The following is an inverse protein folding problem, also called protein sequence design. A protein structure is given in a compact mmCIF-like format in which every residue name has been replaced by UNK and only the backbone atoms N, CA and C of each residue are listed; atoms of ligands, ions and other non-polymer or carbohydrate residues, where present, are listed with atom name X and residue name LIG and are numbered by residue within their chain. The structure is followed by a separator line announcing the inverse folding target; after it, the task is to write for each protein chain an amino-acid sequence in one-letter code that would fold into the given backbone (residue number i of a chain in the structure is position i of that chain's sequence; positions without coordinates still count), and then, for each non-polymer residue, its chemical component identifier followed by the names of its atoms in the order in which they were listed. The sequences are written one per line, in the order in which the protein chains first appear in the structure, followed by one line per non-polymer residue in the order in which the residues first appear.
data_IF_709080680106
#
_entry.id   IF_709080680106
#
_cell.length_a   1.000
_cell.length_b   1.000
_cell.length_c   1.000
_cell.angle_alpha   90.00
_cell.angle_beta   90.00
_cell.angle_gamma   90.00
#
_symmetry.space_group_name_H-M   'P 1'
#
loop_
_entity.id
_entity.type
_entity.pdbx_description
1 polymer ?
#
# COMPACT_ATOMS: atom_id res chain seq x y z
N UNK A 1 8.87 -31.28 -15.31
CA UNK A 1 7.38 -31.50 -14.87
C UNK A 1 6.80 -30.38 -15.29
N UNK A 2 5.08 -31.14 -15.78
CA UNK A 2 4.22 -30.51 -16.17
C UNK A 2 3.76 -29.27 -15.66
N UNK A 3 3.29 -29.73 -14.34
CA UNK A 3 2.67 -29.12 -12.88
C UNK A 3 3.50 -27.41 -12.42
N UNK A 4 5.41 -27.88 -12.59
CA UNK A 4 5.71 -26.99 -12.28
C UNK A 4 5.84 -25.59 -13.85
N UNK A 5 5.62 -26.22 -14.56
CA UNK A 5 5.78 -25.30 -16.00
C UNK A 5 4.07 -24.67 -16.39
N UNK A 6 3.15 -25.21 -15.84
CA UNK A 6 1.84 -24.60 -15.74
C UNK A 6 2.13 -23.79 -14.88
N UNK A 7 2.48 -24.17 -13.49
CA UNK A 7 2.70 -23.40 -12.34
C UNK A 7 3.53 -21.64 -12.53
N UNK A 8 4.06 -22.03 -12.91
CA UNK A 8 5.07 -21.25 -13.45
C UNK A 8 4.91 -19.81 -14.96
N UNK A 9 3.65 -20.80 -16.08
CA UNK A 9 3.24 -19.59 -16.30
C UNK A 9 1.86 -19.09 -16.27
N UNK A 10 1.26 -19.63 -14.97
CA UNK A 10 0.41 -19.01 -14.43
C UNK A 10 0.95 -17.67 -13.59
N UNK A 11 1.83 -17.81 -12.93
CA UNK A 11 2.48 -16.72 -12.02
C UNK A 11 3.23 -15.95 -12.80
N UNK A 12 3.21 -16.00 -14.29
CA UNK A 12 3.81 -15.28 -15.11
C UNK A 12 2.21 -13.81 -15.66
N UNK A 13 1.29 -15.00 -15.99
CA UNK A 13 0.36 -14.07 -16.54
C UNK A 13 -0.76 -13.50 -15.19
N UNK A 14 -0.51 -13.98 -14.20
CA UNK A 14 -1.03 -13.44 -12.51
C UNK A 14 -0.02 -12.55 -12.33
N UNK A 15 1.22 -11.83 -12.76
CA UNK A 15 2.09 -11.06 -12.46
C UNK A 15 2.76 -11.52 -10.79
N UNK A 16 2.72 -13.05 -10.48
CA UNK A 16 2.46 -13.13 -8.96
C UNK A 16 4.03 -14.24 -9.22
N UNK A 17 4.94 -14.01 -8.33
CA UNK A 17 5.42 -15.23 -7.86
C UNK A 17 4.88 -16.22 -6.92
N UNK A 18 5.05 -17.43 -7.32
CA UNK A 18 4.85 -18.82 -6.59
C UNK A 18 4.89 -18.89 -5.33
N UNK A 19 6.19 -17.63 -4.60
CA UNK A 19 6.11 -18.18 -3.03
C UNK A 19 5.59 -17.22 -2.45
N UNK A 20 5.41 -15.73 -3.52
CA UNK A 20 4.28 -14.82 -2.76
C UNK A 20 3.35 -14.60 -3.96
N UNK A 21 2.04 -15.04 -3.74
CA UNK A 21 1.43 -14.95 -4.97
C UNK A 21 0.40 -13.81 -4.78
N UNK A 22 0.91 -12.50 -3.42
CA UNK A 22 0.16 -11.04 -3.48
C UNK A 22 1.23 -9.95 -3.37
N UNK A 23 0.62 -9.48 -4.14
CA UNK A 23 1.16 -7.88 -3.66
C UNK A 23 0.38 -7.17 -2.33
N UNK A 24 0.26 -6.99 -1.74
CA UNK A 24 -0.55 -5.62 -0.78
C UNK A 24 -0.12 -4.25 -1.23
N UNK A 25 -1.14 -3.36 -1.39
CA UNK A 25 -1.19 -2.24 -1.52
C UNK A 25 -1.81 -1.55 -0.59
N UNK A 26 -1.40 0.08 0.48
CA UNK A 26 -2.15 0.08 1.12
C UNK A 26 -2.57 1.30 0.40
N UNK A 27 -3.60 2.08 0.37
CA UNK A 27 -4.42 2.89 -0.04
C UNK A 27 -4.69 3.92 1.43
N UNK A 28 -4.80 5.18 0.93
CA UNK A 28 -5.58 6.31 1.68
C UNK A 28 -6.56 6.39 1.82
N UNK A 29 -7.52 6.53 2.52
CA UNK A 29 -9.08 6.64 2.41
C UNK A 29 -9.45 8.53 2.74
N UNK A 30 -8.53 8.92 2.71
CA UNK A 30 -8.02 10.33 3.03
C UNK A 30 -7.47 10.99 1.84
N UNK A 31 -8.15 12.51 1.86
CA UNK A 31 -7.31 13.25 0.49
C UNK A 31 -7.55 12.74 -0.78
N UNK A 32 -6.11 12.59 -1.56
CA UNK A 32 -6.95 12.21 -2.71
C UNK A 32 -6.77 10.81 -3.02
N UNK A 33 -7.83 9.85 -3.10
CA UNK A 33 -7.99 8.71 -3.60
C UNK A 33 -7.98 7.52 -4.31
N UNK A 34 -7.75 6.81 -4.30
CA UNK A 34 -7.95 5.70 -5.52
C UNK A 34 -8.86 4.98 -5.25
N UNK A 35 -9.68 5.07 -6.64
CA UNK A 35 -11.52 4.25 -6.94
C UNK A 35 -10.94 3.00 -7.47
N UNK A 36 -11.68 2.53 -7.32
CA UNK A 36 -11.66 0.62 -7.46
C UNK A 36 -11.84 0.47 -8.77
N UNK A 37 -11.48 1.85 -10.00
CA UNK A 37 -11.50 1.96 -11.55
C UNK A 37 -9.84 1.97 -11.27
N UNK A 38 -9.05 2.12 -10.41
CA UNK A 38 -7.75 2.85 -10.77
C UNK A 38 -7.27 4.18 -10.90
N UNK A 39 -7.77 4.74 -10.55
CA UNK A 39 -7.99 6.13 -11.41
C UNK A 39 -8.14 7.25 -9.74
N UNK A 40 -7.42 8.10 -9.61
CA UNK A 40 -7.59 8.94 -8.63
C UNK A 40 -8.79 9.99 -8.30
N UNK A 41 -9.13 10.39 -7.19
CA UNK A 41 -10.28 11.25 -7.03
C UNK A 41 -10.05 11.78 -6.29
N UNK A 42 -10.29 13.01 -6.43
CA UNK A 42 -10.05 13.97 -5.40
C UNK A 42 -11.60 14.97 -5.84
N UNK A 43 -12.06 15.10 -4.39
CA UNK A 43 -13.65 15.59 -4.40
C UNK A 43 -13.46 16.87 -2.92
N UNK A 44 -13.10 18.40 -3.76
CA UNK A 44 -12.68 19.20 -3.16
C UNK A 44 -13.70 19.78 -1.70
N UNK A 45 -14.98 19.23 -2.39
CA UNK A 45 -15.93 19.89 -1.68
C UNK A 45 -16.83 19.38 -0.14
N UNK A 46 -16.01 17.68 -0.22
CA UNK A 46 -15.91 17.15 0.59
C UNK A 46 -14.70 16.96 1.97
N UNK A 47 -13.77 17.38 0.97
CA UNK A 47 -12.29 17.72 1.60
C UNK A 47 -12.14 18.74 2.81
N UNK A 48 -12.73 19.98 1.77
CA UNK A 48 -12.47 21.62 2.16
C UNK A 48 -14.09 22.07 2.12
N UNK A 49 -14.90 21.73 3.29
CA UNK A 49 -16.08 22.24 3.04
C UNK A 49 -16.22 23.63 3.40
N UNK A 50 -15.30 24.66 3.86
CA UNK A 50 -15.44 25.87 4.06
C UNK A 50 -14.27 26.11 3.28
N UNK A 51 -14.40 25.47 1.98
CA UNK A 51 -13.28 26.65 0.81
C UNK A 51 -14.31 27.40 -0.14
N UNK A 52 -13.72 28.73 -0.63
CA UNK A 52 -14.64 29.86 -1.05
C UNK A 52 -14.60 29.45 -2.26
N UNK A 53 -15.39 30.49 -3.21
CA UNK A 53 -15.60 30.04 -4.51
C UNK A 53 -14.23 31.00 -4.40
N UNK A 54 -13.75 30.53 -6.11
CA UNK A 54 -12.37 31.37 -6.58
C UNK A 54 -10.83 30.47 -6.06
N UNK A 55 -11.13 29.40 -5.12
CA UNK A 55 -10.13 29.30 -4.24
C UNK A 55 -9.26 27.57 -5.27
N UNK A 56 -8.17 27.78 -5.03
CA UNK A 56 -7.57 26.22 -5.62
C UNK A 56 -6.95 25.66 -4.34
N UNK A 57 -6.94 24.36 -5.13
CA UNK A 57 -5.53 22.85 -4.55
C UNK A 57 -5.02 22.80 -5.81
N UNK A 58 -4.03 22.71 -5.40
CA UNK A 58 -3.15 21.77 -6.55
C UNK A 58 -2.41 20.65 -5.86
N UNK A 59 -2.60 19.65 -6.91
CA UNK A 59 -2.02 18.44 -6.76
C UNK A 59 -0.69 18.06 -7.12
N UNK A 60 0.28 17.27 -6.77
CA UNK A 60 1.24 16.68 -7.79
C UNK A 60 1.84 15.46 -7.35
N UNK A 61 1.53 14.81 -8.17
CA UNK A 61 2.48 13.70 -8.28
C UNK A 61 3.59 13.33 -9.76
N UNK A 62 4.37 12.70 -9.34
CA UNK A 62 5.80 11.99 -9.94
C UNK A 62 5.13 10.15 -10.78
N UNK A 63 5.57 10.41 -11.96
CA UNK A 63 5.40 9.19 -12.65
C UNK A 63 6.69 9.04 -13.41
N UNK A 64 7.32 7.75 -13.09
CA UNK A 64 8.67 7.06 -13.72
C UNK A 64 8.65 6.35 -15.11
N UNK A 65 8.94 6.88 -15.94
CA UNK A 65 8.55 6.34 -17.49
C UNK A 65 9.68 5.73 -18.08
N UNK A 66 10.02 5.26 -19.27
CA UNK A 66 10.90 4.02 -20.28
C UNK A 66 11.20 4.80 -20.89
N UNK A 67 10.82 6.10 -21.67
CA UNK A 67 11.52 6.71 -22.59
C UNK A 67 10.54 8.40 -23.11
N UNK A 68 10.60 8.47 -24.15
CA UNK A 68 9.89 9.80 -24.95
C UNK A 68 8.35 9.30 -25.40
N UNK A 69 7.28 9.83 -25.27
CA UNK A 69 5.93 9.43 -25.42
C UNK A 69 5.09 10.23 -25.35
N UNK A 70 3.83 9.76 -25.57
CA UNK A 70 2.28 10.15 -25.02
C UNK A 70 1.93 9.20 -24.10
N UNK A 71 1.18 9.86 -22.93
CA UNK A 71 0.56 8.56 -21.86
C UNK A 71 -0.54 9.27 -22.31
N UNK A 72 -1.58 8.38 -22.76
CA UNK A 72 -2.83 8.59 -22.39
C UNK A 72 -3.74 8.85 -20.92
N UNK A 73 -4.18 9.97 -20.98
CA UNK A 73 -4.83 9.94 -19.53
C UNK A 73 -6.66 10.56 -19.43
N UNK A 74 -7.33 10.52 -18.91
CA UNK A 74 -8.19 10.29 -18.41
C UNK A 74 -8.43 11.79 -17.33
N UNK A 75 -9.51 12.14 -17.46
CA UNK A 75 -10.00 13.57 -16.76
C UNK A 75 -11.68 13.70 -16.75
N UNK A 76 -12.32 13.36 -15.71
CA UNK A 76 -13.37 13.94 -15.67
C UNK A 76 -13.56 14.96 -14.12
N UNK A 77 -13.75 16.21 -14.93
CA UNK A 77 -13.81 16.82 -13.80
C UNK A 77 -14.84 17.59 -13.15
N UNK A 78 -14.96 17.74 -12.01
CA UNK A 78 -16.52 18.10 -11.28
C UNK A 78 -16.49 19.65 -11.28
N UNK A 79 -15.38 20.38 -11.54
CA UNK A 79 -15.24 21.70 -11.89
C UNK A 79 -14.16 22.02 -12.02
N UNK A 80 -13.50 23.53 -12.43
CA UNK A 80 -12.79 23.90 -13.62
C UNK A 80 -11.11 23.23 -13.30
N UNK A 81 -10.31 22.80 -13.94
CA UNK A 81 -9.30 22.38 -13.90
C UNK A 81 -7.99 22.45 -14.73
N UNK A 82 -6.95 22.97 -14.34
CA UNK A 82 -5.68 23.09 -15.17
C UNK A 82 -4.54 21.81 -15.05
N UNK A 83 -3.96 21.28 -15.86
CA UNK A 83 -2.65 20.32 -15.63
C UNK A 83 -1.60 20.90 -16.54
N UNK A 84 -0.27 20.48 -15.54
CA UNK A 84 0.85 20.90 -16.38
C UNK A 84 1.62 19.89 -16.21
N UNK A 85 2.59 19.38 -17.27
CA UNK A 85 3.17 18.17 -17.38
C UNK A 85 4.44 18.57 -17.70
N UNK A 86 5.77 18.25 -16.22
CA UNK A 86 6.65 18.47 -16.64
C UNK A 86 7.11 20.55 -16.61
N UNK A 87 6.09 20.94 -15.78
CA UNK A 87 6.33 22.42 -16.14
C UNK A 87 4.83 23.21 -16.96
N UNK A 88 4.68 22.54 -17.93
CA UNK A 88 4.07 23.07 -19.28
C UNK A 88 2.92 23.11 -18.77
N UNK A 89 2.03 23.79 -19.64
CA UNK A 89 0.22 23.43 -19.42
C UNK A 89 -0.05 22.78 -20.40
N UNK A 90 -0.65 21.39 -19.98
CA UNK A 90 -0.61 20.62 -21.42
C UNK A 90 -2.28 20.67 -21.21
N UNK A 91 -3.25 20.85 -20.46
CA UNK A 91 -5.27 21.38 -20.33
C UNK A 91 -5.27 22.36 -19.66
N UNK A 92 -5.98 23.21 -20.04
CA UNK A 92 -6.96 23.70 -19.12
C UNK A 92 -8.35 23.87 -19.22
N UNK A 93 -9.97 23.53 -18.81
CA UNK A 93 -11.00 23.69 -18.39
C UNK A 93 -11.53 24.80 -19.50
N UNK A 94 -12.32 24.53 -20.45
CA UNK A 94 -12.82 25.81 -21.05
C UNK A 94 -13.91 25.99 -20.52
N UNK A 95 -14.45 27.16 -20.98
CA UNK A 95 -16.05 27.56 -20.35
C UNK A 95 -16.94 26.46 -21.05
N UNK A 96 -17.04 25.82 -22.06
CA UNK A 96 -17.88 24.78 -22.48
C UNK A 96 -17.70 23.74 -21.46
N UNK A 97 -16.50 23.35 -21.17
CA UNK A 97 -16.31 22.05 -20.43
C UNK A 97 -17.44 22.66 -19.02
N UNK A 98 -17.03 23.84 -18.36
CA UNK A 98 -18.07 24.20 -17.15
C UNK A 98 -19.25 23.80 -17.02
N UNK A 99 -20.03 23.61 -18.40
CA UNK A 99 -20.99 23.89 -18.57
C UNK A 99 -21.82 22.27 -18.74
N UNK A 100 -21.21 21.52 -18.92
CA UNK A 100 -20.87 19.68 -19.12
C UNK A 100 -19.90 19.34 -17.94
N UNK A 101 -20.04 19.98 -16.74
CA UNK A 101 -19.06 18.73 -15.54
C UNK A 101 -19.32 17.65 -15.44
N UNK A 102 -18.45 16.62 -15.15
CA UNK A 102 -18.07 15.52 -15.15
C UNK A 102 -18.54 14.69 -16.59
N UNK A 103 -18.26 15.58 -18.06
CA UNK A 103 -17.66 14.78 -19.13
C UNK A 103 -16.36 14.48 -19.40
N UNK A 104 -16.49 13.35 -19.87
CA UNK A 104 -14.47 12.92 -19.61
C UNK A 104 -14.35 13.20 -20.64
N UNK A 105 -12.87 13.85 -20.52
CA UNK A 105 -11.99 14.14 -21.16
C UNK A 105 -10.52 13.63 -21.25
N UNK A 106 -10.13 13.22 -22.78
CA UNK A 106 -8.86 12.51 -23.13
C UNK A 106 -7.77 13.30 -23.13
N UNK A 107 -6.88 13.02 -22.71
CA UNK A 107 -5.40 14.07 -22.94
C UNK A 107 -4.28 13.45 -22.86
N UNK A 108 -3.54 13.25 -24.11
CA UNK A 108 -2.12 12.83 -24.27
C UNK A 108 -1.31 13.68 -23.91
N UNK A 109 -0.72 13.16 -22.38
CA UNK A 109 0.53 13.92 -21.70
C UNK A 109 1.68 13.19 -22.48
N UNK A 110 2.84 14.49 -22.56
CA UNK A 110 3.98 13.99 -23.71
C UNK A 110 4.87 14.01 -21.96
N UNK A 111 5.29 12.95 -21.94
CA UNK A 111 6.29 11.88 -21.32
C UNK A 111 7.45 11.96 -21.46
N UNK A 112 8.77 12.17 -20.83
CA UNK A 112 10.22 11.35 -21.17
C UNK A 112 10.31 10.25 -20.31
N UNK A 113 12.02 9.92 -20.65
CA UNK A 113 12.52 9.24 -19.90
C UNK A 113 12.77 9.47 -18.45
N UNK A 114 12.81 8.81 -17.57
CA UNK A 114 12.89 9.00 -16.08
C UNK A 114 11.86 9.42 -15.22
N UNK A 115 11.63 10.31 -14.90
CA UNK A 115 10.71 11.12 -13.50
C UNK A 115 9.87 11.93 -14.68
N UNK A 116 8.65 12.20 -14.16
CA UNK A 116 7.97 13.17 -15.03
C UNK A 116 6.76 13.79 -13.98
N UNK A 117 6.65 14.68 -13.40
CA UNK A 117 5.98 15.69 -12.45
C UNK A 117 4.92 16.02 -13.22
N UNK A 118 3.44 15.72 -12.86
CA UNK A 118 2.47 15.99 -13.04
C UNK A 118 1.76 17.01 -11.90
N UNK A 119 1.03 18.11 -12.88
CA UNK A 119 0.59 18.87 -11.59
C UNK A 119 -1.11 19.01 -11.89
N UNK A 120 -2.20 19.20 -11.19
CA UNK A 120 -3.39 19.30 -11.33
C UNK A 120 -3.70 20.88 -10.52
N UNK A 121 -4.26 21.46 -11.23
CA UNK A 121 -5.19 22.61 -10.13
C UNK A 121 -6.29 22.58 -10.59
N UNK A 122 -6.96 22.25 -9.48
CA UNK A 122 -8.97 22.10 -9.02
C UNK A 122 -9.38 23.94 -8.77
N UNK A 123 -9.80 24.53 -9.23
CA UNK A 123 -10.61 26.05 -8.76
C UNK A 123 -11.90 25.36 -8.40
N UNK A 124 -12.25 25.99 -7.20
CA UNK A 124 -13.59 26.10 -6.17
C UNK A 124 -14.25 26.78 -7.25
N UNK A 125 -15.94 26.67 -7.31
CA UNK A 125 -16.51 26.99 -8.37
C UNK A 125 -18.06 26.21 -7.93
N UNK A 126 -19.13 27.23 -8.32
CA UNK A 126 -20.64 26.94 -8.14
C UNK A 126 -20.97 25.23 -8.71
N UNK A 127 -20.25 24.76 -9.83
CA UNK A 127 -20.07 23.82 -10.69
C UNK A 127 -19.84 22.57 -10.00
N UNK A 128 -18.62 22.90 -8.96
CA UNK A 128 -17.74 22.25 -8.35
C UNK A 128 -16.62 21.98 -8.00
N UNK A 129 -15.95 20.88 -7.39
CA UNK A 129 -14.52 21.53 -7.17
C UNK A 129 -13.46 19.82 -6.84
N UNK A 130 -12.82 19.83 -7.99
CA UNK A 130 -12.22 18.20 -7.65
C UNK A 130 -12.48 17.73 -9.92
N UNK A 131 -11.71 16.60 -9.41
CA UNK A 131 -11.94 15.95 -11.21
C UNK A 131 -11.62 14.38 -10.21
N UNK A 132 -12.37 12.99 -11.06
CA UNK A 132 -11.81 11.68 -11.04
C UNK A 132 -10.78 11.61 -12.37
N UNK A 133 -9.26 11.17 -11.91
CA UNK A 133 -8.36 11.30 -13.23
C UNK A 133 -7.15 9.83 -13.12
N UNK A 134 -6.59 9.60 -14.13
CA UNK A 134 -5.87 8.63 -14.26
C UNK A 134 -5.82 7.64 -15.40
N UNK A 135 -6.03 6.75 -15.55
CA UNK A 135 -6.07 6.16 -16.31
C UNK A 135 -7.04 5.90 -17.38
N UNK A 136 -7.15 5.96 -18.30
CA UNK A 136 -8.15 6.16 -19.14
C UNK A 136 -9.40 4.82 -19.80
N UNK A 137 -8.42 4.16 -19.30
CA UNK A 137 -9.38 2.87 -19.36
C UNK A 137 -9.14 1.91 -17.52
N UNK A 138 -11.02 1.95 -17.21
CA UNK A 138 -10.82 2.14 -15.96
C UNK A 138 -10.97 0.50 -15.68
N UNK A 139 -10.70 0.02 -14.58
CA UNK A 139 -10.20 -1.50 -13.69
C UNK A 139 -8.72 -2.02 -14.43
N UNK A 140 -8.12 -0.88 -15.38
CA UNK A 140 -6.68 -1.16 -15.45
C UNK A 140 -5.41 0.20 -14.98
N UNK A 141 -4.87 -0.45 -14.25
CA UNK A 141 -3.88 0.49 -13.76
C UNK A 141 -2.56 0.23 -14.53
N UNK A 142 -2.60 1.23 -15.64
CA UNK A 142 -1.04 1.18 -17.06
C UNK A 142 -0.01 1.63 -16.39
N UNK A 143 -0.23 3.11 -15.27
CA UNK A 143 1.01 3.51 -14.48
C UNK A 143 0.39 3.75 -12.70
N UNK A 144 1.64 4.04 -12.22
CA UNK A 144 1.19 4.21 -10.41
C UNK A 144 1.74 6.32 -10.99
N UNK A 145 0.83 6.88 -10.07
CA UNK A 145 1.65 8.36 -9.83
C UNK A 145 2.46 8.18 -8.34
N UNK A 146 3.16 8.79 -8.22
CA UNK A 146 4.10 8.72 -6.16
C UNK A 146 4.10 10.07 -6.07
N UNK A 147 4.18 10.28 -4.81
CA UNK A 147 4.34 11.81 -4.22
C UNK A 147 5.09 11.98 -3.89
N UNK A 148 5.52 12.56 -2.44
CA UNK A 148 6.82 13.25 -2.40
C UNK A 148 8.18 12.16 -2.22
N UNK A 149 9.49 12.36 -2.51
CA UNK A 149 10.68 11.11 -2.46
C UNK A 149 10.82 10.88 -0.83
N UNK A 150 10.60 11.41 -0.15
CA UNK A 150 10.48 10.74 1.73
C UNK A 150 9.89 8.78 1.62
N UNK A 151 9.29 9.14 0.42
CA UNK A 151 8.23 7.71 0.03
C UNK A 151 8.17 7.58 -1.15
N UNK A 152 9.35 6.92 -1.74
CA UNK A 152 9.67 6.94 -3.01
C UNK A 152 8.43 5.51 -3.43
N UNK A 153 7.90 4.93 -2.71
CA UNK A 153 6.98 3.63 -2.60
C UNK A 153 5.68 4.25 -2.48
N UNK A 154 5.49 5.22 -2.14
CA UNK A 154 4.00 5.67 -1.91
C UNK A 154 3.43 6.08 -3.29
N UNK A 155 2.30 5.36 -3.49
CA UNK A 155 1.58 5.48 -4.61
C UNK A 155 0.40 6.94 -3.99
N UNK A 156 0.39 7.84 -5.06
CA UNK A 156 -0.49 9.13 -4.83
C UNK A 156 -0.48 10.25 -5.39
N UNK A 157 -0.95 11.33 -5.01
CA UNK A 157 -0.86 12.68 -5.26
C UNK A 157 -0.70 13.30 -3.57
N UNK A 158 0.56 14.15 -3.73
CA UNK A 158 0.48 15.30 -2.54
C UNK A 158 -0.29 16.74 -2.94
N UNK A 159 -0.67 17.33 -1.94
CA UNK A 159 -1.81 18.40 -2.53
C UNK A 159 -1.68 19.91 -1.36
N UNK A 160 -1.94 20.71 -1.78
CA UNK A 160 -2.34 22.04 -0.83
C UNK A 160 -3.40 22.10 -0.09
N UNK A 161 -3.48 22.79 0.64
CA UNK A 161 -4.42 23.35 1.74
C UNK A 161 -5.29 24.28 0.35
N UNK A 162 -6.28 24.60 0.78
CA UNK A 162 -7.01 25.85 -0.62
C UNK A 162 -6.33 27.23 -0.10
N UNK A 163 -5.74 27.73 -1.67
CA UNK A 163 -5.19 28.90 -1.62
C UNK A 163 -5.85 29.67 -2.73
N UNK A 164 -5.56 31.20 -2.44
CA UNK A 164 -5.72 31.97 -3.21
C UNK A 164 -4.93 32.29 -4.64
N UNK A 165 -3.95 32.36 -3.90
CA UNK A 165 -2.27 32.63 -4.65
C UNK A 165 -2.07 31.29 -5.60
N UNK A 166 -2.07 32.17 -6.72
CA UNK A 166 -1.79 31.44 -8.24
C UNK A 166 0.16 30.77 -7.94
N UNK A 167 0.38 29.23 -7.84
CA UNK A 167 1.59 28.47 -7.83
C UNK A 167 1.98 28.60 -9.36
N UNK A 168 3.10 29.48 -9.96
CA UNK A 168 3.59 29.37 -10.97
C UNK A 168 4.47 28.23 -11.23
N UNK A 169 5.52 28.05 -9.65
CA UNK A 169 7.02 27.56 -10.19
C UNK A 169 6.28 26.09 -9.88
N UNK A 170 7.12 25.07 -10.65
CA UNK A 170 6.47 23.33 -10.17
C UNK A 170 7.80 22.96 -10.57
N UNK A 171 7.87 21.62 -10.24
CA UNK A 171 8.96 20.88 -10.06
C UNK A 171 9.40 20.07 -11.48
N UNK A 172 10.25 20.80 -11.85
CA UNK A 172 10.35 20.18 -13.91
C UNK A 172 11.15 18.67 -13.25
N UNK A 173 11.98 18.34 -12.03
CA UNK A 173 12.65 17.29 -11.70
C UNK A 173 12.58 17.05 -10.12
N UNK A 174 13.14 16.37 -10.00
CA UNK A 174 13.42 15.31 -8.52
C UNK A 174 14.44 16.74 -7.84
N UNK A 175 15.77 17.11 -8.44
CA UNK A 175 16.27 18.38 -7.36
C UNK A 175 15.59 19.65 -7.31
N UNK A 176 14.42 20.01 -8.29
CA UNK A 176 14.02 21.25 -7.98
C UNK A 176 12.69 20.65 -7.35
N UNK A 177 12.22 20.05 -7.08
CA UNK A 177 11.66 19.86 -6.14
C UNK A 177 11.03 20.51 -4.63
N UNK A 178 12.18 20.34 -4.30
CA UNK A 178 12.84 21.24 -2.65
C UNK A 178 12.92 22.43 -2.74
N UNK A 179 12.93 23.54 -3.99
CA UNK A 179 13.19 24.64 -4.19
C UNK A 179 11.87 26.05 -4.93
N UNK A 180 10.74 24.51 -5.41
CA UNK A 180 9.52 25.63 -5.88
C UNK A 180 8.49 25.49 -5.06
N UNK A 181 7.99 26.44 -5.22
CA UNK A 181 6.51 27.49 -4.76
C UNK A 181 5.76 26.31 -4.07
N UNK A 182 5.52 25.42 -4.84
CA UNK A 182 3.96 24.14 -4.72
C UNK A 182 4.80 23.51 -3.17
N UNK A 183 6.06 23.24 -3.42
CA UNK A 183 6.70 22.04 -2.68
C UNK A 183 6.36 23.04 -0.94
N UNK A 184 6.71 23.64 -1.06
CA UNK A 184 6.40 24.67 0.31
C UNK A 184 4.62 24.72 1.10
N UNK A 185 3.50 24.57 0.08
CA UNK A 185 2.64 24.72 0.73
C UNK A 185 1.91 23.39 0.39
N UNK A 186 2.42 22.25 0.10
CA UNK A 186 2.04 20.89 0.61
C UNK A 186 1.55 20.70 2.00
N UNK A 187 0.34 20.38 2.10
CA UNK A 187 0.03 19.60 3.21
C UNK A 187 1.06 18.00 3.45
N UNK A 188 1.48 18.29 5.14
CA UNK A 188 1.36 16.92 5.38
C UNK A 188 0.75 15.90 5.29
N UNK A 189 1.69 14.34 5.14
CA UNK A 189 0.46 13.00 5.09
C UNK A 189 -0.16 12.98 6.34
N UNK A 190 -1.48 12.56 6.31
CA UNK A 190 -1.74 12.06 7.44
C UNK A 190 -0.71 10.99 8.61
N UNK A 191 -0.86 11.75 9.59
CA UNK A 191 0.16 11.30 10.66
C UNK A 191 -1.22 10.70 11.80
N UNK A 192 -0.39 9.76 12.59
CA UNK A 192 -1.20 9.57 14.28
C UNK A 192 -1.34 11.15 15.03
N UNK A 193 -2.40 10.96 15.34
CA UNK A 193 -2.65 12.39 16.37
C UNK A 193 -1.14 12.36 17.82
N UNK A 194 -0.68 13.27 18.22
CA UNK A 194 -0.18 13.62 19.31
C UNK A 194 -0.76 12.69 20.52
N UNK A 195 -2.13 12.04 20.96
CA UNK A 195 -2.16 11.84 21.56
C UNK A 195 -2.12 10.38 21.57
N UNK A 196 -2.08 9.71 20.54
CA UNK A 196 -2.08 8.57 19.83
C UNK A 196 -0.23 8.31 19.76
N UNK A 197 0.57 8.88 19.52
CA UNK A 197 1.83 9.01 19.26
C UNK A 197 2.21 8.92 21.15
N UNK A 198 1.89 9.30 22.06
CA UNK A 198 2.11 9.47 23.17
C UNK A 198 1.57 8.40 23.75
N UNK A 199 0.60 7.35 23.67
CA UNK A 199 0.18 6.58 24.13
C UNK A 199 1.07 5.01 23.70
N UNK A 200 1.95 5.58 22.69
CA UNK A 200 3.35 4.64 22.15
C UNK A 200 2.32 3.42 21.22
N UNK A 201 3.20 2.82 20.20
CA UNK A 201 3.11 2.12 19.36
C UNK A 201 2.09 0.98 18.93
N UNK A 202 1.74 0.45 19.97
CA UNK A 202 1.26 -0.93 19.80
C UNK A 202 -0.75 -0.45 20.59
N UNK A 203 -0.07 1.02 21.50
CA UNK A 203 -1.95 1.39 22.28
C UNK A 203 -2.55 2.06 21.16
N UNK A 204 -1.39 2.89 19.97
CA UNK A 204 -1.95 3.59 19.15
C UNK A 204 -2.51 2.34 18.16
N UNK A 205 -2.28 0.97 17.71
CA UNK A 205 -2.73 0.53 16.53
C UNK A 205 -3.72 -0.25 17.14
N UNK A 206 -3.78 -0.31 18.16
CA UNK A 206 -5.57 -0.85 18.88
C UNK A 206 -6.27 -0.11 19.41
N UNK A 207 -6.14 1.18 18.92
CA UNK A 207 -6.68 2.03 19.94
C UNK A 207 -8.12 2.47 19.28
N UNK A 208 -8.12 1.78 17.87
CA UNK A 208 -9.87 2.44 16.82
C UNK A 208 -10.43 1.03 16.70
N UNK A 209 -9.90 -0.04 17.90
CA UNK A 209 -10.93 -1.51 18.07
C UNK A 209 -11.98 -0.76 18.75
N UNK A 210 -13.13 -0.81 18.37
CA UNK A 210 -14.49 -0.47 19.46
C UNK A 210 -14.92 -1.74 20.16
N UNK A 211 -14.28 -3.18 19.62
CA UNK A 211 -14.34 -4.28 20.28
C UNK A 211 -12.91 -4.40 21.26
N UNK A 212 -11.90 -3.39 21.41
CA UNK A 212 -10.82 -3.99 22.04
C UNK A 212 -11.46 -3.82 23.48
N UNK A 213 -10.90 -4.58 24.29
CA UNK A 213 -11.11 -4.52 25.47
C UNK A 213 -9.72 -4.32 26.28
N UNK A 214 -9.44 -3.73 26.93
CA UNK A 214 -8.06 -3.13 27.67
C UNK A 214 -6.76 -4.58 27.04
N UNK A 215 -5.66 -3.51 26.75
CA UNK A 215 -4.49 -4.30 25.99
C UNK A 215 -3.82 -5.29 27.02
N UNK A 216 -3.81 -5.07 28.31
CA UNK A 216 -3.83 -5.35 29.93
C UNK A 216 -3.93 -7.03 29.81
N UNK A 217 -3.04 -7.94 30.17
CA UNK A 217 -3.05 -8.77 30.42
C UNK A 217 -3.30 -9.49 29.00
N UNK A 218 -3.19 -8.77 27.81
CA UNK A 218 -3.32 -9.69 26.74
C UNK A 218 -2.11 -9.97 25.74
N UNK A 219 -2.38 -10.42 24.78
CA UNK A 219 -0.80 -10.81 23.85
C UNK A 219 -1.30 -10.24 22.52
N UNK A 220 0.21 -9.59 21.48
CA UNK A 220 0.05 -9.25 20.59
C UNK A 220 1.16 -9.17 19.82
N UNK A 221 0.83 -9.96 18.70
CA UNK A 221 1.45 -10.57 17.64
C UNK A 221 2.29 -9.29 16.50
N UNK A 222 3.49 -9.39 16.50
CA UNK A 222 4.37 -8.24 15.79
C UNK A 222 4.67 -9.26 14.96
N UNK A 223 4.91 -8.64 13.37
CA UNK A 223 5.28 -9.95 12.36
C UNK A 223 6.03 -8.89 11.39
N UNK A 224 7.20 -9.36 11.20
CA UNK A 224 8.66 -9.05 10.12
C UNK A 224 9.09 -9.64 9.10
N UNK A 225 10.01 -9.42 8.30
CA UNK A 225 10.65 -10.61 7.34
C UNK A 225 11.94 -9.41 7.74
N UNK A 226 13.12 -10.72 7.12
CA UNK A 226 14.28 -9.89 6.43
C UNK A 226 15.06 -11.02 5.77
N UNK A 227 16.16 -10.56 5.01
CA UNK A 227 16.78 -11.31 4.29
C UNK A 227 18.14 -11.92 4.29
N UNK A 228 18.86 -12.80 4.18
CA UNK A 228 20.49 -13.07 4.62
C UNK A 228 20.93 -13.66 3.30
N UNK A 229 22.04 -13.17 2.74
CA UNK A 229 22.63 -14.28 1.45
C UNK A 229 23.77 -14.99 1.62
N UNK A 230 23.77 -15.67 3.13
CA UNK A 230 24.75 -16.52 3.31
C UNK A 230 23.79 -17.39 4.63
N UNK A 231 24.41 -18.27 4.99
CA UNK A 231 24.43 -18.69 6.17
C UNK A 231 24.98 -18.38 7.41
N UNK A 232 24.69 -17.60 8.24
CA UNK A 232 24.96 -17.35 9.61
C UNK A 232 24.17 -16.84 10.61
N UNK A 233 24.53 -16.35 11.76
CA UNK A 233 23.85 -16.61 12.89
C UNK A 233 23.77 -14.78 13.20
N UNK A 234 21.99 -14.85 13.34
CA UNK A 234 21.15 -13.14 13.70
C UNK A 234 21.13 -13.40 15.19
N UNK A 235 21.28 -11.97 15.50
CA UNK A 235 20.86 -11.63 16.70
C UNK A 235 19.55 -10.85 16.80
N UNK A 236 18.66 -11.19 17.85
CA UNK A 236 17.68 -9.77 17.51
C UNK A 236 17.37 -9.54 19.23
N UNK A 237 17.16 -7.95 18.79
CA UNK A 237 17.07 -7.38 19.82
C UNK A 237 15.33 -6.41 20.05
N UNK A 238 14.78 -7.04 21.01
CA UNK A 238 13.34 -6.41 21.55
C UNK A 238 13.56 -5.35 22.71
N UNK A 239 13.20 -4.24 22.04
CA UNK A 239 12.11 -2.78 23.00
C UNK A 239 11.36 -2.82 23.17
N UNK A 240 10.91 -3.59 24.41
CA UNK A 240 9.33 -3.02 24.92
C UNK A 240 9.21 -2.49 26.49
N UNK A 241 7.89 -2.32 26.64
CA UNK A 241 7.35 -2.50 27.74
C UNK A 241 6.70 -3.58 28.05
N UNK A 242 6.07 -4.19 27.33
CA UNK A 242 5.40 -5.83 26.96
C UNK A 242 6.63 -7.02 27.71
N UNK A 243 6.90 -8.17 27.75
CA UNK A 243 6.89 -9.05 28.05
C UNK A 243 7.49 -9.41 25.96
N UNK A 244 8.34 -10.56 25.79
CA UNK A 244 8.83 -10.36 24.28
C UNK A 244 9.16 -11.67 24.18
N UNK A 245 8.58 -12.76 23.42
CA UNK A 245 8.68 -14.02 23.03
C UNK A 245 9.14 -13.86 21.65
N UNK A 246 10.43 -14.55 21.13
CA UNK A 246 10.74 -14.23 19.65
C UNK A 246 10.99 -15.57 18.33
N UNK A 247 10.64 -15.67 17.40
CA UNK A 247 10.35 -16.57 16.83
C UNK A 247 11.19 -16.50 15.55
N UNK A 248 11.76 -17.02 14.67
CA UNK A 248 12.52 -16.92 13.59
C UNK A 248 11.88 -18.48 12.45
N UNK A 249 11.01 -18.03 11.64
CA UNK A 249 10.54 -19.36 10.98
C UNK A 249 9.71 -20.00 11.66
N UNK A 250 8.90 -19.71 12.28
CA UNK A 250 8.49 -20.71 13.51
C UNK A 250 9.12 -21.27 14.83
N UNK A 251 10.67 -21.43 14.91
CA UNK A 251 10.98 -21.84 15.75
C UNK A 251 11.55 -20.76 16.74
N UNK A 252 11.41 -20.76 17.99
CA UNK A 252 11.85 -19.95 19.17
C UNK A 252 12.98 -19.82 19.02
N UNK A 253 13.85 -18.71 19.12
CA UNK A 253 14.85 -17.69 18.75
C UNK A 253 15.23 -16.50 19.78
N UNK A 254 15.04 -16.57 21.25
CA UNK A 254 15.18 -15.67 22.14
C UNK A 254 16.59 -15.42 22.28
N UNK A 255 16.45 -14.06 21.44
CA UNK A 255 17.94 -13.12 21.62
C UNK A 255 18.85 -13.44 20.02
N UNK A 256 18.47 -14.61 19.44
CA UNK A 256 19.26 -15.20 18.21
C UNK A 256 19.16 -16.35 17.74
N UNK A 257 19.42 -16.56 16.66
CA UNK A 257 19.42 -18.04 16.01
C UNK A 257 20.21 -17.73 14.82
N UNK A 258 20.63 -19.71 14.43
CA UNK A 258 21.54 -19.31 13.20
C UNK A 258 20.27 -19.73 11.86
N UNK A 259 20.89 -18.74 10.44
CA UNK A 259 19.77 -18.85 10.00
C UNK A 259 20.74 -19.31 8.41
N UNK A 260 19.77 -19.66 7.34
CA UNK A 260 20.29 -20.70 5.88
C UNK A 260 20.22 -18.65 5.26
N UNK A 261 21.01 -19.22 3.96
CA UNK A 261 20.92 -17.88 3.29
C UNK A 261 18.73 -18.03 2.52
N UNK A 262 18.93 -16.62 2.49
CA UNK A 262 17.10 -16.91 2.25
C UNK A 262 16.42 -15.64 3.23
N UNK A 263 14.89 -15.75 2.58
CA UNK A 263 13.85 -14.78 3.41
C UNK A 263 13.60 -15.75 4.43
N UNK A 264 13.57 -14.80 5.97
CA UNK A 264 13.77 -15.61 7.05
C UNK A 264 12.07 -14.29 7.57
N UNK A 265 11.16 -15.36 8.43
CA UNK A 265 9.97 -15.35 8.87
C UNK A 265 10.64 -14.47 10.36
N UNK A 266 9.98 -13.27 10.81
CA UNK A 266 10.67 -12.38 12.28
C UNK A 266 8.73 -12.50 12.86
N UNK A 267 8.77 -13.33 14.05
CA UNK A 267 7.32 -13.16 14.93
C UNK A 267 8.11 -12.70 16.26
N UNK A 268 7.50 -11.54 16.78
CA UNK A 268 7.37 -11.52 18.51
C UNK A 268 6.15 -11.37 18.74
N UNK A 269 5.59 -12.58 19.87
CA UNK A 269 4.82 -12.54 21.06
C UNK A 269 5.05 -11.43 21.96
N UNK A 270 4.23 -10.37 21.86
CA UNK A 270 4.46 -9.57 22.72
C UNK A 270 3.22 -9.75 24.25
N UNK A 271 3.66 -9.65 25.58
CA UNK A 271 2.15 -10.21 26.55
C UNK A 271 2.09 -8.76 27.38
N UNK A 272 1.11 -8.01 27.15
CA UNK A 272 1.43 -7.05 28.27
C UNK A 272 0.77 -7.12 29.61
N UNK A 273 1.87 -6.85 30.73
CA UNK A 273 1.70 -6.52 31.69
C UNK A 273 -0.15 -6.66 32.35
N UNK A 274 -0.98 -7.58 33.16
CA UNK A 274 -2.31 -7.24 33.54
C UNK A 274 -1.92 -6.14 34.60
N UNK A 275 -0.75 -5.34 35.07
CA UNK A 275 -0.92 -4.25 36.24
C UNK A 275 -0.89 -3.32 34.65
N UNK A 276 -0.80 -3.40 33.85
CA UNK A 276 -0.61 -2.16 32.74
C UNK A 276 -1.99 -1.18 33.17
N UNK A 277 -1.19 0.22 33.41
CA UNK A 277 -2.46 1.37 33.83
C UNK A 277 -3.55 2.00 32.78
N UNK A 278 -2.85 0.98 31.31
CA UNK A 278 -3.71 2.13 30.14
C UNK A 278 -2.89 3.44 30.00
N UNK A 279 -1.83 3.73 30.61
CA UNK A 279 -1.66 5.59 30.44
C UNK A 279 0.29 5.35 30.37
N UNK A 280 0.96 4.50 30.68
CA UNK A 280 2.42 4.39 30.55
C UNK A 280 2.28 4.09 29.25
N UNK A 281 3.10 4.94 28.08
CA UNK A 281 3.12 4.25 26.72
C UNK A 281 3.59 2.95 26.68
N UNK A 282 3.17 2.10 25.79
CA UNK A 282 3.33 0.79 25.34
C UNK A 282 4.28 1.07 23.54
N UNK A 283 5.38 0.88 23.79
CA UNK A 283 6.05 1.27 22.93
C UNK A 283 6.46 -0.24 22.32
N UNK A 284 7.17 -0.22 21.06
CA UNK A 284 7.89 -1.63 20.43
C UNK A 284 8.62 -0.87 19.04
N UNK A 285 10.01 -1.70 19.70
CA UNK A 285 10.84 -1.68 18.67
C UNK A 285 11.70 -2.64 18.30
N UNK A 286 12.07 -3.68 17.08
CA UNK A 286 12.75 -4.40 17.00
C UNK A 286 13.84 -4.72 15.87
N UNK A 287 15.13 -4.69 16.07
CA UNK A 287 16.07 -4.93 15.36
C UNK A 287 16.78 -6.14 15.33
N UNK A 288 17.35 -6.68 13.89
CA UNK A 288 17.64 -7.97 13.79
C UNK A 288 19.79 -7.23 13.36
N UNK A 289 20.04 -8.20 13.80
CA UNK A 289 21.69 -8.11 13.34
C UNK A 289 22.49 -9.30 12.68
N UNK A 290 23.34 -9.45 11.59
CA UNK A 290 24.27 -10.18 11.22
C UNK A 290 25.23 -10.36 12.88
N UNK A 291 26.13 -11.63 12.47
CA UNK A 291 27.02 -12.05 13.03
C UNK A 291 28.43 -10.66 13.32
N UNK A 292 28.60 -9.77 12.10
CA UNK A 292 29.23 -9.07 12.13
C UNK A 292 28.89 -7.68 13.31
N UNK A 293 27.25 -7.76 13.85
CA UNK A 293 26.44 -6.43 14.45
C UNK A 293 26.19 -5.61 13.42
N UNK A 294 26.02 -5.97 11.99
CA UNK A 294 25.28 -4.60 11.33
C UNK A 294 24.09 -5.00 11.29
N UNK A 295 22.90 -4.12 11.03
CA UNK A 295 21.69 -4.04 11.11
C UNK A 295 21.17 -4.32 9.95
N UNK A 296 20.02 -5.93 9.95
CA UNK A 296 19.70 -6.13 8.78
C UNK A 296 18.12 -5.11 8.90
N UNK A 297 17.73 -5.04 7.20
CA UNK A 297 16.77 -4.61 6.82
C UNK A 297 15.32 -5.16 7.22
N UNK A 298 14.22 -4.93 8.01
CA UNK A 298 13.18 -5.40 8.29
C UNK A 298 12.16 -5.04 6.95
N UNK A 299 11.38 -5.93 7.10
CA UNK A 299 10.39 -5.43 5.35
C UNK A 299 9.17 -6.15 5.91
N UNK A 300 8.13 -5.83 5.31
CA UNK A 300 6.55 -6.10 5.63
C UNK A 300 6.38 -7.46 5.18
N UNK A 301 6.22 -8.61 5.62
CA UNK A 301 5.69 -9.42 5.35
C UNK A 301 4.65 -9.82 4.16
N UNK A 302 3.89 -9.20 4.47
CA UNK A 302 3.04 -8.84 2.77
C UNK A 302 3.94 -8.22 1.41
N UNK A 303 4.65 -7.94 1.18
CA UNK A 303 5.13 -7.30 0.68
C UNK A 303 4.43 -6.09 -0.18
N UNK A 304 4.06 -5.32 0.86
CA UNK A 304 2.94 -4.25 0.82
C UNK A 304 3.83 -2.62 0.50
N UNK A 305 3.44 -2.72 -0.86
CA UNK A 305 3.98 -1.66 -1.38
C UNK A 305 3.16 -0.75 -0.91
N UNK A 306 4.45 1.01 -1.11
CA UNK A 306 3.82 1.81 -0.23
C UNK A 306 3.25 2.08 1.24
N UNK A 307 4.26 0.94 1.91
CA UNK A 307 4.49 1.04 3.41
C UNK A 307 5.28 1.24 4.43
N UNK A 308 5.85 1.94 4.69
CA UNK A 308 7.32 2.33 5.29
C UNK A 308 7.47 1.24 6.32
N UNK A 309 6.50 1.09 7.19
CA UNK A 309 6.18 0.42 8.37
C UNK A 309 6.76 -1.08 8.16
N UNK A 310 7.82 -1.84 8.64
CA UNK A 310 8.05 -3.07 8.01
C UNK A 310 7.19 -4.40 9.15
N UNK A 311 6.61 -3.87 10.01
CA UNK A 311 5.64 -4.72 10.66
C UNK A 311 3.89 -4.53 10.15
N UNK A 312 3.65 -6.18 10.41
CA UNK A 312 2.20 -6.66 10.88
C UNK A 312 2.06 -7.29 12.00
N UNK A 313 0.44 -5.94 13.07
CA UNK A 313 0.80 -6.78 14.18
C UNK A 313 -0.63 -7.31 14.23
N UNK A 314 -1.42 -8.28 14.87
CA UNK A 314 -2.59 -8.81 15.26
C UNK A 314 -2.94 -8.83 16.48
N UNK A 315 -4.19 -8.93 16.94
CA UNK A 315 -4.41 -8.75 18.44
C UNK A 315 -5.62 -8.33 18.62
N UNK A 316 -5.77 -7.91 20.21
CA UNK A 316 -5.08 -8.60 21.04
C UNK A 316 -5.62 -9.69 21.47
N UNK A 317 -5.43 -10.90 21.76
CA UNK A 317 -5.31 -12.09 21.99
C UNK A 317 -5.16 -12.75 23.43
N UNK A 318 -6.01 -13.41 24.22
CA UNK A 318 -6.67 -13.31 25.71
C UNK A 318 -6.56 -15.01 25.79
N UNK A 319 -7.02 -16.01 24.96
CA UNK A 319 -7.04 -17.26 25.06
C UNK A 319 -6.39 -18.33 23.68
N UNK A 320 -6.38 -17.55 22.85
CA UNK A 320 -5.62 -17.80 21.39
C UNK A 320 -4.25 -18.95 21.93
N UNK A 321 -3.94 -19.88 21.65
CA UNK A 321 -2.40 -20.46 21.91
C UNK A 321 -1.27 -19.72 21.38
N UNK A 322 -0.26 -19.57 21.50
CA UNK A 322 1.00 -19.38 20.58
C UNK A 322 1.06 -20.22 19.64
N UNK A 323 0.65 -21.28 19.35
CA UNK A 323 0.86 -22.42 18.08
C UNK A 323 -0.03 -22.29 17.32
N UNK A 324 -1.08 -21.31 17.41
CA UNK A 324 -1.94 -20.81 16.41
C UNK A 324 -1.72 -19.29 15.78
N UNK A 325 -0.45 -18.63 16.42
CA UNK A 325 -0.22 -17.54 16.21
C UNK A 325 1.17 -17.32 15.60
N UNK A 326 1.67 -18.61 15.58
CA UNK A 326 2.93 -18.99 14.96
C UNK A 326 3.31 -18.64 13.63
N UNK A 327 2.27 -19.62 12.97
CA UNK A 327 1.85 -19.50 11.45
C UNK A 327 1.18 -18.38 10.90
N UNK A 328 1.89 -18.13 9.57
CA UNK A 328 1.65 -16.88 9.10
C UNK A 328 0.88 -17.16 7.58
N UNK A 329 -0.27 -16.42 7.32
CA UNK A 329 -0.69 -16.67 5.88
C UNK A 329 -1.72 -15.58 5.85
N UNK A 330 -1.40 -15.25 5.11
CA UNK A 330 -2.15 -13.35 4.69
C UNK A 330 -2.89 -12.95 4.38
N UNK A 331 -4.21 -14.29 3.83
CA UNK A 331 -4.99 -14.19 3.17
C UNK A 331 -5.54 -15.04 4.56
N UNK A 332 -5.47 -16.01 5.47
CA UNK A 332 -6.20 -16.12 6.62
C UNK A 332 -6.09 -15.19 7.88
N UNK A 333 -7.54 -15.20 8.40
CA UNK A 333 -7.55 -14.83 9.96
C UNK A 333 -6.66 -15.47 11.03
N UNK A 334 -5.90 -14.21 11.71
CA UNK A 334 -5.01 -14.75 12.89
C UNK A 334 -5.88 -15.43 13.99
N UNK A 335 -5.15 -16.30 14.98
CA UNK A 335 -5.94 -16.71 16.01
C UNK A 335 -7.36 -17.72 16.08
N UNK A 336 -7.68 -17.89 17.19
CA UNK A 336 -8.87 -18.74 17.25
C UNK A 336 -10.18 -18.61 18.07
N UNK A 337 -10.99 -19.28 17.34
CA UNK A 337 -12.57 -19.02 18.21
C UNK A 337 -12.48 -17.43 17.95
N UNK A 338 -13.74 -16.84 18.67
CA UNK A 338 -14.28 -15.66 18.85
C UNK A 338 -13.02 -14.68 18.64
N UNK A 339 -11.77 -15.05 18.93
CA UNK A 339 -10.42 -13.92 19.38
C UNK A 339 -9.52 -13.76 17.55
N UNK A 340 -10.28 -14.49 16.42
CA UNK A 340 -9.72 -14.18 15.12
C UNK A 340 -10.03 -13.01 14.44
N UNK A 341 -8.95 -12.32 14.21
CA UNK A 341 -8.92 -10.97 13.73
C UNK A 341 -7.61 -10.88 12.66
N UNK A 342 -7.96 -9.66 11.40
CA UNK A 342 -7.03 -9.73 10.60
C UNK A 342 -5.66 -8.64 11.38
N UNK A 343 -4.66 -8.86 10.00
CA UNK A 343 -3.51 -8.49 10.33
C UNK A 343 -4.02 -6.68 10.44
N UNK A 344 -3.29 -6.01 11.01
CA UNK A 344 -3.10 -4.11 10.93
C UNK A 344 -1.49 -3.72 10.81
N UNK A 345 -1.60 -2.95 10.36
CA UNK A 345 -0.69 -1.70 9.12
C UNK A 345 -0.72 -0.33 10.32
N UNK A 346 0.91 -0.34 10.59
CA UNK A 346 0.96 1.39 11.37
C UNK A 346 0.51 2.34 9.53
N UNK A 347 -0.40 2.55 9.47
CA UNK A 347 -1.17 3.42 8.36
C UNK A 347 -2.04 4.27 8.99
N UNK A 348 -2.56 5.26 9.26
CA UNK A 348 -3.55 6.62 9.53
C UNK A 348 -4.45 6.67 8.64
N UNK A 349 -5.20 6.41 8.68
CA UNK A 349 -6.65 6.52 7.58
C UNK A 349 -6.28 5.63 6.12
N UNK A 350 -5.61 4.71 6.39
CA UNK A 350 -5.08 3.71 5.55
C UNK A 350 -6.16 2.66 5.19
N UNK A 351 -5.55 1.49 4.08
CA UNK A 351 -6.48 0.18 4.00
C UNK A 351 -5.88 -0.31 3.28
N UNK A 352 -6.08 -1.53 3.34
CA UNK A 352 -5.01 -2.75 2.64
C UNK A 352 -5.93 -3.67 1.96
N UNK A 353 -5.19 -3.47 0.44
CA UNK A 353 -5.93 -4.44 -0.67
C UNK A 353 -4.77 -5.68 -1.07
N UNK A 354 -5.21 -6.74 -1.45
CA UNK A 354 -4.48 -7.91 -1.91
C UNK A 354 -4.41 -7.15 -3.92
N UNK A 355 -3.38 -7.30 -4.13
CA UNK A 355 -3.12 -6.62 -5.40
C UNK A 355 -2.45 -7.42 -6.38
N UNK A 356 -3.00 -7.88 -7.65
CA UNK A 356 -2.07 -8.53 -8.75
C UNK A 356 -1.11 -7.24 -9.37
N UNK A 357 0.06 -7.39 -9.60
CA UNK A 357 0.86 -6.76 -10.63
C UNK A 357 0.34 -6.15 -11.78
N UNK A 358 -0.23 -7.39 -12.63
CA UNK A 358 -0.88 -7.13 -13.66
C UNK A 358 -2.63 -6.55 -13.19
N UNK A 359 -2.76 -5.58 -13.59
CA UNK A 359 -4.21 -4.92 -12.88
C UNK A 359 -5.27 -5.84 -14.15
N UNK A 360 -5.05 -6.60 -15.31
CA UNK A 360 -5.75 -7.29 -16.23
C UNK A 360 -6.50 -8.26 -15.32
N UNK A 361 -5.08 -9.12 -14.42
CA UNK A 361 -5.68 -10.30 -13.30
C UNK A 361 -6.14 -9.87 -12.19
N UNK A 362 -6.33 -8.52 -12.22
CA UNK A 362 -6.60 -8.21 -10.38
C UNK A 362 -8.01 -8.26 -10.28
N UNK A 363 -8.72 -8.61 -10.96
CA UNK A 363 -9.84 -8.99 -10.94
C UNK A 363 -10.57 -10.14 -11.72
N UNK A 364 -11.71 -10.09 -11.06
CA UNK A 364 -12.61 -11.47 -11.75
C UNK A 364 -13.51 -11.15 -13.22
N UNK A 365 -12.89 -10.75 -14.34
CA UNK A 365 -12.64 -10.54 -15.52
C UNK A 365 -12.90 -11.34 -16.66
N UNK A 366 -13.31 -10.87 -17.84
CA UNK A 366 -13.15 -12.06 -19.21
C UNK A 366 -11.90 -12.33 -19.59
N UNK A 367 -10.58 -11.28 -19.18
CA UNK A 367 -9.27 -11.76 -19.14
C UNK A 367 -8.75 -13.14 -18.37
N UNK A 368 -8.81 -12.92 -16.83
CA UNK A 368 -9.12 -13.62 -16.36
C UNK A 368 -9.82 -14.81 -15.92
N UNK A 369 -11.12 -15.31 -16.65
CA UNK A 369 -12.12 -16.28 -17.00
C UNK A 369 -11.15 -17.47 -18.24
N UNK A 370 -10.90 -16.20 -19.46
CA UNK A 370 -9.96 -16.96 -20.25
C UNK A 370 -9.16 -17.68 -20.49
N UNK A 371 -8.02 -17.00 -19.26
CA UNK A 371 -6.64 -17.98 -19.08
C UNK A 371 -6.98 -19.07 -18.06
N UNK A 372 -7.69 -19.13 -17.25
CA UNK A 372 -8.02 -20.27 -16.28
C UNK A 372 -8.90 -21.38 -16.55
N UNK A 373 -9.87 -21.09 -17.85
CA UNK A 373 -10.32 -22.07 -18.83
C UNK A 373 -8.95 -22.55 -19.76
N UNK A 374 -8.14 -21.55 -20.10
CA UNK A 374 -7.44 -21.92 -21.11
C UNK A 374 -6.40 -23.37 -20.14
N UNK A 375 -6.13 -22.90 -18.94
CA UNK A 375 -5.37 -23.58 -18.09
C UNK A 375 -6.02 -25.01 -18.00
N UNK A 376 -7.29 -25.05 -17.68
CA UNK A 376 -7.98 -25.74 -17.31
C UNK A 376 -7.88 -27.52 -18.47
N UNK A 377 -8.23 -26.73 -19.52
CA UNK A 377 -8.34 -27.10 -20.74
C UNK A 377 -7.08 -28.16 -21.05
N UNK A 378 -6.13 -26.73 -21.20
CA UNK A 378 -4.67 -27.47 -20.90
C UNK A 378 -4.28 -28.68 -20.43
N UNK A 379 -4.63 -28.71 -18.84
CA UNK A 379 -4.81 -29.79 -17.67
C UNK A 379 -5.62 -30.79 -18.29
N UNK A 380 -6.65 -30.67 -18.97
CA UNK A 380 -7.42 -31.70 -19.75
C UNK A 380 -6.82 -32.30 -20.54
N UNK A 381 -6.67 -31.84 -22.00
CA UNK A 381 -5.27 -32.32 -22.64
C UNK A 381 -4.12 -33.30 -22.61
N UNK A 382 -3.43 -32.85 -21.06
CA UNK A 382 -2.09 -33.53 -20.85
C UNK A 382 -3.06 -34.76 -19.85
N UNK A 383 -3.59 -34.66 -19.59
CA UNK A 383 -4.41 -35.68 -18.69
C UNK A 383 -4.82 -36.98 -19.51
N UNK A 384 -5.33 -36.73 -20.72
CA UNK A 384 -6.01 -37.40 -21.45
C UNK A 384 -5.23 -38.50 -22.12
N UNK A 385 -3.70 -37.73 -22.18
CA UNK A 385 -2.33 -38.13 -22.76
C UNK A 385 -1.56 -38.97 -21.74
N UNK A 386 -2.15 -39.27 -20.20
CA UNK A 386 -1.37 -40.15 -20.02
C UNK A 386 -0.09 -39.73 -19.07
N UNK A 387 -0.26 -38.45 -19.36
CA UNK A 387 1.44 -37.60 -18.98
C UNK A 387 0.96 -36.64 -17.43
N UNK A 388 -0.38 -36.81 -17.29
CA UNK A 388 -0.42 -35.64 -16.26
C UNK A 388 -0.49 -36.89 -14.72
N UNK A 389 -0.03 -36.17 -13.94
CA UNK A 389 -0.55 -35.98 -12.36
C UNK A 389 -1.52 -34.93 -12.24
N UNK A 390 -2.26 -35.47 -11.47
CA UNK A 390 -3.56 -34.32 -11.19
C UNK A 390 -3.24 -32.93 -10.71
N UNK A 391 -3.83 -31.87 -11.66
CA UNK A 391 -3.87 -30.64 -11.36
C UNK A 391 -4.67 -30.75 -10.22
N UNK A 392 -4.95 -30.11 -8.88
CA UNK A 392 -5.78 -29.85 -8.22
C UNK A 392 -5.65 -28.40 -8.43
N UNK A 393 -6.71 -27.40 -8.58
CA UNK A 393 -7.14 -26.39 -8.69
C UNK A 393 -7.45 -26.22 -7.33
N UNK A 394 -6.33 -25.61 -6.36
CA UNK A 394 -6.64 -24.62 -5.15
C UNK A 394 -8.15 -24.53 -5.41
N UNK A 395 -9.15 -24.66 -4.05
CA UNK A 395 -10.06 -23.84 -4.05
C UNK A 395 -9.96 -22.60 -3.47
N UNK A 396 -10.44 -21.71 -4.41
CA UNK A 396 -10.64 -20.57 -4.05
C UNK A 396 -11.57 -20.08 -3.05
N UNK A 397 -11.54 -20.48 -2.08
CA UNK A 397 -12.68 -20.14 -1.05
C UNK A 397 -12.97 -18.44 -1.05
N UNK A 398 -14.22 -17.77 -1.37
CA UNK A 398 -14.71 -16.47 -1.10
C UNK A 398 -14.23 -16.13 0.05
#
# INVERSE_FOLDING_TARGET
DITHTLSVLAGRYMGANLETPYLARPFTTYGIIRNKDYRYEFDGNTLFPDATDGSYVYAWGKLKWGGEGKLRFLLIPYGPVKLWMNGEEVYATTFESERYAKAPVTIDLPVKAGWNHLVLRFTKTKAGFGAEYGTWLGKLAYYFMHGRDEYETMEGFDYTAPTREHIVSFPPDKDAYEAGALASQILPLPTWTAAEESAGVLAHIFADDKNSAPLAGKRIVARSRFTTYAAQNVTVSVKSQAAASVYIDGAQADGGAKVGAGDHQLLVILTVDKAWDGKTPLDFAATVTDASGRGLTLENPLLVDNIRFPWLFAGAFDTTPDSALIPFSPDALVGEGAEKTWWRIDLPGGWVRLYNDNALWGHWDYPLGVTLYGLIETGRCFAASGKARSFRCGSFSH
#
